data_IF_877765213997
#
_entry.id   IF_877765213997
#
_cell.length_a   1.000
_cell.length_b   1.000
_cell.length_c   1.000
_cell.angle_alpha   90.00
_cell.angle_beta   90.00
_cell.angle_gamma   90.00
#
_symmetry.space_group_name_H-M   'P 1'
#
loop_
_entity.id
_entity.type
_entity.pdbx_description
1 polymer ?
#
# COMPACT_ATOMS: atom_id res chain seq x y z
N UNK A 1 1.98 -12.06 8.49
CA UNK A 1 1.96 -13.25 7.18
C UNK A 1 1.12 -11.83 6.07
N UNK A 2 -0.03 -11.64 6.11
CA UNK A 2 -1.14 -11.18 5.19
C UNK A 2 -0.36 -9.27 5.57
N UNK A 3 -0.08 -8.99 6.12
CA UNK A 3 0.47 -7.25 6.43
C UNK A 3 1.44 -7.19 5.95
N UNK A 4 2.82 -7.80 6.22
CA UNK A 4 3.76 -8.18 5.00
C UNK A 4 3.92 -8.11 3.91
N UNK A 5 3.26 -9.35 3.31
CA UNK A 5 2.91 -9.33 1.73
C UNK A 5 2.05 -8.30 1.07
N UNK A 6 1.27 -7.17 2.11
CA UNK A 6 0.97 -6.40 1.05
C UNK A 6 1.84 -5.09 1.19
N UNK A 7 2.62 -5.25 2.10
CA UNK A 7 3.31 -4.01 2.09
C UNK A 7 4.59 -4.21 0.95
N UNK A 8 4.80 -5.54 0.67
CA UNK A 8 5.82 -5.76 -0.57
C UNK A 8 5.46 -5.89 -1.92
N UNK A 9 3.99 -6.15 -1.76
CA UNK A 9 3.17 -5.82 -3.07
C UNK A 9 2.89 -4.46 -3.35
N UNK A 10 2.51 -3.51 -2.59
CA UNK A 10 2.93 -2.07 -2.37
C UNK A 10 3.87 -1.32 -2.91
N UNK A 11 5.04 -1.81 -2.10
CA UNK A 11 6.61 -1.32 -2.78
C UNK A 11 6.53 -1.69 -4.02
N UNK A 12 6.45 -3.06 -4.82
CA UNK A 12 6.56 -3.35 -5.95
C UNK A 12 6.36 -2.66 -6.92
N UNK A 13 4.67 -2.69 -7.24
CA UNK A 13 3.49 -1.81 -7.48
C UNK A 13 3.84 -0.32 -7.27
N UNK A 14 4.21 0.45 -6.34
CA UNK A 14 4.63 1.78 -6.53
C UNK A 14 5.66 2.01 -7.24
N UNK A 15 7.22 0.87 -7.15
CA UNK A 15 8.07 1.24 -8.24
C UNK A 15 8.06 0.80 -9.61
N UNK A 16 7.10 -0.20 -10.19
CA UNK A 16 6.66 -0.66 -11.82
C UNK A 16 5.60 0.80 -12.08
N UNK A 17 5.02 1.11 -11.18
CA UNK A 17 3.52 1.97 -11.50
C UNK A 17 3.77 3.64 -11.50
N UNK A 18 4.89 3.96 -11.13
CA UNK A 18 4.65 5.55 -10.63
C UNK A 18 6.16 5.98 -11.34
N UNK A 19 5.62 6.85 -12.12
CA UNK A 19 7.13 7.49 -12.84
C UNK A 19 8.30 8.08 -12.00
N UNK A 20 9.69 7.90 -12.36
CA UNK A 20 10.45 8.30 -11.30
C UNK A 20 10.55 9.57 -10.38
N UNK A 21 10.13 10.73 -11.44
CA UNK A 21 9.96 12.04 -11.14
C UNK A 21 9.20 11.97 -9.78
N UNK A 22 8.19 11.74 -9.85
CA UNK A 22 6.87 11.96 -8.94
C UNK A 22 7.44 10.65 -7.44
N UNK A 23 7.94 9.47 -7.63
CA UNK A 23 8.74 8.47 -7.09
C UNK A 23 8.59 8.79 -5.15
N UNK A 24 9.29 9.69 -5.39
CA UNK A 24 9.65 10.29 -3.87
C UNK A 24 8.82 10.97 -3.42
N UNK A 25 8.22 11.57 -4.41
CA UNK A 25 6.94 11.90 -3.24
C UNK A 25 5.78 11.44 -2.94
N UNK A 26 5.48 10.17 -3.79
CA UNK A 26 4.73 9.43 -3.35
C UNK A 26 4.93 8.83 -2.09
N UNK A 27 6.24 8.32 -1.93
CA UNK A 27 7.03 7.73 -0.66
C UNK A 27 6.70 8.52 0.36
N UNK A 28 7.46 9.78 0.64
CA UNK A 28 7.05 10.74 1.17
C UNK A 28 5.80 11.32 1.77
N UNK A 29 4.52 10.98 0.93
CA UNK A 29 3.33 11.17 1.18
C UNK A 29 2.32 9.86 2.06
N UNK A 30 2.93 8.50 1.54
CA UNK A 30 2.81 7.18 2.21
C UNK A 30 3.41 7.27 3.58
N UNK A 31 4.72 7.39 3.63
CA UNK A 31 5.10 7.44 5.04
C UNK A 31 4.46 8.63 6.05
N UNK A 32 4.56 9.74 5.89
CA UNK A 32 3.78 10.80 6.45
C UNK A 32 2.71 10.26 7.03
N UNK A 33 1.38 9.69 5.94
CA UNK A 33 0.50 9.24 5.95
C UNK A 33 0.30 7.89 7.05
N UNK A 34 1.15 7.10 6.97
CA UNK A 34 1.32 6.07 7.85
C UNK A 34 1.72 6.34 9.23
N UNK A 35 2.08 7.38 9.31
CA UNK A 35 3.12 8.11 10.60
C UNK A 35 1.86 9.12 10.91
N UNK A 36 1.25 9.67 10.54
CA UNK A 36 -0.06 10.39 11.02
C UNK A 36 -0.90 9.72 11.23
N UNK A 37 -1.46 8.47 10.78
CA UNK A 37 -2.37 7.65 10.84
C UNK A 37 -2.92 7.12 12.26
N UNK A 38 -1.51 6.39 13.01
CA UNK A 38 -1.20 5.80 14.11
C UNK A 38 -1.88 7.11 15.50
N UNK A 39 -1.17 8.27 15.44
CA UNK A 39 -1.63 9.30 16.47
C UNK A 39 -3.19 9.59 16.34
N UNK A 40 -3.72 9.74 15.20
CA UNK A 40 -5.18 10.12 14.60
C UNK A 40 -6.24 9.19 15.83
N UNK A 41 -5.65 7.50 15.28
CA UNK A 41 -6.51 6.67 15.30
C UNK A 41 -6.75 7.00 16.66
N UNK A 42 -5.15 6.97 17.34
CA UNK A 42 -5.18 6.62 18.90
C UNK A 42 -6.27 7.79 19.79
N UNK A 43 -6.03 8.89 18.61
CA UNK A 43 -6.70 10.03 18.83
C UNK A 43 -8.55 10.08 19.05
N UNK A 44 -9.11 9.56 17.88
CA UNK A 44 -10.48 9.29 17.47
C UNK A 44 -10.41 8.32 18.67
N UNK A 45 -9.90 7.35 18.73
CA UNK A 45 -10.99 6.05 19.64
C UNK A 45 -11.06 5.71 20.78
N UNK A 46 -10.65 7.18 22.04
CA UNK A 46 -11.11 7.22 22.92
C UNK A 46 -12.72 7.75 22.60
N UNK A 47 -13.16 9.38 21.95
CA UNK A 47 -14.35 9.66 21.74
C UNK A 47 -14.82 8.79 20.75
N UNK A 48 -14.40 8.19 19.85
CA UNK A 48 -15.58 6.83 18.87
C UNK A 48 -16.20 5.79 20.08
N UNK A 49 -15.33 5.51 21.10
CA UNK A 49 -16.36 4.48 22.24
C UNK A 49 -17.38 5.05 23.47
N UNK A 50 -16.48 6.44 23.91
CA UNK A 50 -17.57 7.30 24.33
C UNK A 50 -19.35 7.27 23.31
N UNK A 51 -18.80 8.16 22.47
CA UNK A 51 -20.04 7.90 21.59
C UNK A 51 -20.89 7.26 21.03
N UNK A 52 -19.91 6.12 20.88
CA UNK A 52 -20.85 5.03 19.99
C UNK A 52 -20.94 3.90 20.56
N UNK A 53 -19.99 3.46 22.03
CA UNK A 53 -19.94 2.50 22.48
C UNK A 53 -18.65 1.32 21.90
N UNK A 54 -18.21 0.67 22.46
CA UNK A 54 -17.06 -0.42 22.59
C UNK A 54 -17.06 -0.81 21.10
N UNK A 55 -18.65 -1.79 21.52
CA UNK A 55 -19.20 -3.12 20.17
C UNK A 55 -19.34 -2.50 18.79
N UNK A 56 -20.12 -1.16 19.35
CA UNK A 56 -20.25 -0.32 17.26
C UNK A 56 -18.95 0.53 16.99
N UNK A 57 -17.67 0.77 18.04
CA UNK A 57 -16.51 1.18 17.07
C UNK A 57 -15.81 0.10 16.85
N UNK A 58 -15.54 -0.98 17.47
CA UNK A 58 -15.10 -2.27 16.91
C UNK A 58 -15.57 -2.59 15.45
N UNK A 59 -17.17 -3.16 15.79
CA UNK A 59 -17.24 -3.32 14.30
C UNK A 59 -17.40 -2.14 13.08
N UNK A 60 -17.54 -0.93 13.11
CA UNK A 60 -17.54 0.39 12.50
C UNK A 60 -15.63 0.21 12.09
N UNK A 61 -14.62 0.02 12.47
CA UNK A 61 -13.29 0.00 12.27
C UNK A 61 -12.94 -1.73 11.44
N UNK A 62 -13.48 -2.81 12.02
CA UNK A 62 -13.45 -3.58 11.09
C UNK A 62 -14.41 -3.60 9.92
N UNK A 63 -15.69 -2.94 9.55
CA UNK A 63 -16.16 -2.44 8.42
C UNK A 63 -15.32 -1.46 7.21
N UNK A 64 -14.33 -1.39 7.97
CA UNK A 64 -13.48 -0.24 7.54
C UNK A 64 -12.45 -0.59 6.69
N UNK A 65 -11.95 -1.44 7.37
CA UNK A 65 -10.53 -2.72 7.07
C UNK A 65 -11.54 -3.30 5.68
N UNK A 66 -12.54 -3.86 6.20
CA UNK A 66 -13.29 -4.73 5.13
C UNK A 66 -13.19 -4.15 3.63
N UNK A 67 -14.32 -2.62 3.70
CA UNK A 67 -13.87 -1.93 2.52
C UNK A 67 -12.76 -1.48 1.68
N UNK A 68 -11.96 -0.99 2.79
CA UNK A 68 -10.36 -1.07 2.11
C UNK A 68 -9.62 -2.09 1.25
N UNK A 69 -10.14 -3.82 1.75
CA UNK A 69 -9.73 -5.16 1.70
C UNK A 69 -10.59 -5.75 -0.06
N UNK A 70 -12.03 -5.03 -0.10
CA UNK A 70 -12.62 -4.92 -0.86
C UNK A 70 -12.67 -4.15 -1.96
N UNK A 71 -11.95 -2.72 -1.70
CA UNK A 71 -12.09 -2.16 -3.14
C UNK A 71 -10.03 -2.93 -3.94
N UNK A 72 -9.41 -3.90 -3.35
CA UNK A 72 -8.65 -4.70 -4.17
C UNK A 72 -9.44 -5.43 -5.21
N UNK A 73 -10.91 -5.84 -5.19
CA UNK A 73 -11.00 -5.97 -6.56
C UNK A 73 -11.84 -5.63 -7.48
N UNK A 74 -11.70 -4.16 -7.22
CA UNK A 74 -11.82 -3.59 -8.81
C UNK A 74 -11.10 -3.76 -10.05
N UNK A 75 -11.69 -3.95 -10.83
CA UNK A 75 -10.81 -4.01 -11.76
C UNK A 75 -9.91 -3.36 -12.23
N UNK A 76 -9.94 -1.69 -12.30
CA UNK A 76 -8.50 -1.08 -12.02
C UNK A 76 -7.40 -1.39 -11.55
N UNK A 77 -7.87 -2.27 -10.23
CA UNK A 77 -6.36 -2.67 -9.47
C UNK A 77 -6.10 -4.04 -10.20
N UNK A 78 -6.90 -5.32 -10.08
CA UNK A 78 -6.75 -6.03 -10.62
C UNK A 78 -6.51 -6.00 -11.82
N UNK A 79 -6.52 -5.02 -12.91
CA UNK A 79 -5.87 -5.14 -13.96
C UNK A 79 -4.51 -4.53 -14.22
N UNK A 80 -4.09 -3.83 -13.37
CA UNK A 80 -2.23 -3.29 -13.03
C UNK A 80 -1.66 -4.65 -13.04
N UNK A 81 -0.61 -4.33 -14.47
CA UNK A 81 0.37 -5.17 -15.28
C UNK A 81 1.29 -4.94 -14.70
N UNK A 82 2.08 -6.17 -14.09
CA UNK A 82 4.15 -5.76 -13.88
C UNK A 82 4.33 -5.30 -15.17
N UNK A 83 5.64 -4.33 -15.10
CA UNK A 83 6.31 -3.73 -15.93
C UNK A 83 7.15 -5.31 -16.33
N UNK A 84 7.53 -5.79 -17.38
CA UNK A 84 7.42 -7.05 -18.08
C UNK A 84 9.26 -5.98 -18.25
N UNK A 85 10.48 -6.38 -17.66
CA UNK A 85 11.79 -6.68 -17.73
C UNK A 85 12.22 -6.90 -18.82
N UNK A 86 12.61 -5.87 -19.91
CA UNK A 86 12.90 -5.98 -21.14
C UNK A 86 14.38 -6.34 -20.80
N UNK A 87 13.85 -7.66 -21.75
CA UNK A 87 15.67 -8.69 -21.49
C UNK A 87 16.57 -8.23 -22.14
N UNK A 88 17.69 -7.53 -21.04
CA UNK A 88 18.62 -7.33 -21.33
C UNK A 88 19.46 -7.42 -22.21
N UNK A 89 19.68 -6.70 -23.54
CA UNK A 89 20.58 -7.25 -24.52
C UNK A 89 21.53 -8.24 -24.12
N UNK A 90 21.81 -9.45 -24.75
CA UNK A 90 23.04 -10.57 -23.98
C UNK A 90 24.04 -9.51 -24.27
N UNK A 91 24.59 -10.05 -23.12
CA UNK A 91 26.05 -9.14 -23.28
C UNK A 91 26.88 -10.39 -24.37
N UNK A 92 27.24 -9.74 -25.29
CA UNK A 92 27.83 -10.25 -26.17
C UNK A 92 29.45 -10.03 -26.42
N UNK A 93 29.89 -9.32 -24.50
CA UNK A 93 31.27 -8.95 -24.52
C UNK A 93 31.89 -10.32 -24.04
N UNK A 94 33.05 -10.74 -24.78
CA UNK A 94 33.34 -12.01 -24.59
C UNK A 94 34.49 -11.87 -23.27
N UNK A 95 34.03 -12.53 -21.99
CA UNK A 95 34.90 -12.86 -20.73
C UNK A 95 36.19 -12.48 -21.35
N UNK A 96 37.20 -11.99 -21.24
CA UNK A 96 38.62 -12.28 -21.23
C UNK A 96 39.32 -13.34 -20.12
N UNK A 97 39.98 -13.87 -20.86
CA UNK A 97 40.51 -15.22 -20.31
C UNK A 97 41.98 -14.77 -19.60
#
# INVERSE_FOLDING_TARGET
MGVEQAGVAWYSTLNEQVPEDRLARVYAYDDLGSHLALPLAQFAAGPAVLLLGLQATLYAAAALILLATLAMVAPSIRALNPKTAEPLPASEDPVPR
#
